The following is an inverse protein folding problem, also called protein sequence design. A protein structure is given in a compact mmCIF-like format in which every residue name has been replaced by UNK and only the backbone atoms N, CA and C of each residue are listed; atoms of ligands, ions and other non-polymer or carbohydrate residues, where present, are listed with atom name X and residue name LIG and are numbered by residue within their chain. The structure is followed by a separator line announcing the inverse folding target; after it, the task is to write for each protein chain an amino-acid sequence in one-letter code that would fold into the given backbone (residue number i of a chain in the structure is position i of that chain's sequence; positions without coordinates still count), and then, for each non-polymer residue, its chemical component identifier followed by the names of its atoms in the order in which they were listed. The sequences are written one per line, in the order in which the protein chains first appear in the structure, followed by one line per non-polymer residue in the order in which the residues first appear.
data_IF_218998130252
#
_entry.id   IF_218998130252
#
_cell.length_a   1.000
_cell.length_b   1.000
_cell.length_c   1.000
_cell.angle_alpha   90.00
_cell.angle_beta   90.00
_cell.angle_gamma   90.00
#
_symmetry.space_group_name_H-M   'P 1'
#
loop_
_entity.id
_entity.type
_entity.pdbx_description
1 polymer ?
#
# COMPACT_ATOMS: atom_id res chain seq x y z
N UNK A 1 -7.91 -4.64 -14.29
CA UNK A 1 -6.07 -4.36 -14.31
C UNK A 1 -5.65 -5.24 -13.47
N UNK A 2 -5.23 -5.83 -13.77
CA UNK A 2 -4.36 -7.20 -12.90
C UNK A 2 -3.79 -6.55 -11.69
N UNK A 3 -2.80 -5.79 -11.90
CA UNK A 3 -2.39 -4.98 -10.77
C UNK A 3 -3.11 -4.29 -9.42
N UNK A 4 -4.10 -3.68 -9.73
CA UNK A 4 -5.22 -3.31 -9.44
C UNK A 4 -5.91 -4.38 -8.42
N UNK A 5 -6.49 -5.91 -9.22
CA UNK A 5 -6.88 -6.68 -8.51
C UNK A 5 -6.50 -7.45 -7.41
N UNK A 6 -4.64 -7.66 -7.90
CA UNK A 6 -3.50 -8.26 -7.22
C UNK A 6 -3.84 -7.25 -5.55
N UNK A 7 -3.26 -6.16 -5.89
CA UNK A 7 -3.25 -4.94 -4.74
C UNK A 7 -4.76 -4.78 -4.06
N UNK A 8 -5.97 -5.26 -4.36
CA UNK A 8 -7.42 -4.80 -3.93
C UNK A 8 -7.41 -6.91 -3.21
N UNK A 9 -7.12 -7.86 -3.47
CA UNK A 9 -7.19 -8.69 -2.59
C UNK A 9 -6.09 -8.56 -1.56
N UNK A 10 -5.17 -8.02 -1.84
CA UNK A 10 -3.70 -7.55 -0.73
C UNK A 10 -4.57 -7.37 0.09
N UNK A 11 -5.03 -6.19 0.00
CA UNK A 11 -5.66 -5.09 1.24
C UNK A 11 -6.99 -5.49 1.79
N UNK A 12 -8.06 -6.82 0.92
CA UNK A 12 -8.71 -7.64 1.66
C UNK A 12 -8.67 -7.86 3.06
N UNK A 13 -7.09 -8.77 2.42
CA UNK A 13 -6.33 -10.18 3.47
C UNK A 13 -5.85 -9.21 4.62
N UNK A 14 -4.94 -7.88 4.35
CA UNK A 14 -4.52 -7.20 4.98
C UNK A 14 -5.07 -5.58 6.27
N UNK A 15 -5.73 -5.80 5.31
CA UNK A 15 -6.90 -3.89 5.61
C UNK A 15 -7.97 -4.11 5.86
N UNK A 16 -9.07 -4.58 5.53
CA UNK A 16 -10.22 -4.83 5.21
C UNK A 16 -10.78 -4.14 6.46
N UNK A 17 -10.59 -4.26 7.31
CA UNK A 17 -11.08 -4.09 9.29
C UNK A 17 -10.28 -2.83 9.40
N UNK A 18 -9.79 -2.03 8.69
CA UNK A 18 -9.05 -1.07 9.05
C UNK A 18 -10.22 0.39 8.48
N UNK A 19 -10.65 1.36 8.82
CA UNK A 19 -11.48 2.33 8.93
C UNK A 19 -11.18 3.02 7.55
N UNK A 20 -9.65 3.81 7.90
CA UNK A 20 -9.30 4.65 7.75
C UNK A 20 -8.15 4.36 6.15
N UNK A 21 -8.89 5.62 5.33
CA UNK A 21 -8.85 5.08 3.83
C UNK A 21 -7.21 5.80 3.67
N UNK A 22 -6.78 6.81 4.40
CA UNK A 22 -5.63 6.59 3.96
C UNK A 22 -4.67 5.84 4.69
N UNK A 23 -5.07 4.78 5.83
CA UNK A 23 -4.09 3.72 6.09
C UNK A 23 -4.10 2.16 5.16
N UNK A 24 -5.13 2.53 4.32
CA UNK A 24 -5.11 1.43 3.42
C UNK A 24 -4.29 1.91 2.11
N UNK A 25 -4.46 2.94 2.05
CA UNK A 25 -3.52 3.62 0.76
C UNK A 25 -2.12 3.30 1.51
N UNK A 26 -1.69 3.86 2.42
CA UNK A 26 -0.66 4.01 2.86
C UNK A 26 -0.03 1.67 2.39
N UNK A 27 -0.82 1.05 3.26
CA UNK A 27 -0.59 -0.08 2.64
C UNK A 27 -0.29 -0.42 0.90
N UNK A 28 -0.90 0.05 -0.17
CA UNK A 28 -0.44 0.00 -1.32
C UNK A 28 1.05 0.95 -1.68
N UNK A 29 0.67 1.88 -1.36
CA UNK A 29 2.53 2.80 -1.36
C UNK A 29 3.10 2.20 -0.35
N UNK A 30 3.31 1.39 0.53
CA UNK A 30 4.17 0.05 1.09
C UNK A 30 4.70 -0.66 0.17
N UNK A 31 4.07 -1.14 -0.66
CA UNK A 31 4.11 -2.14 -1.84
C UNK A 31 4.77 -1.66 -3.04
N UNK A 32 4.03 -0.34 -3.60
CA UNK A 32 5.01 0.41 -4.78
C UNK A 32 6.64 0.77 -4.06
N UNK A 33 6.24 1.35 -3.06
CA UNK A 33 7.53 1.68 -2.21
C UNK A 33 8.91 0.22 -2.48
N UNK A 34 8.55 -0.72 -2.73
CA UNK A 34 9.28 -2.11 -2.86
C UNK A 34 9.36 -2.22 -4.15
N UNK A 35 8.44 -1.82 -4.92
CA UNK A 35 8.76 -1.81 -6.36
C UNK A 35 9.54 -1.13 -6.99
N UNK A 36 9.96 0.06 -6.64
CA UNK A 36 10.63 1.35 -6.75
C UNK A 36 12.40 0.99 -6.63
N UNK A 37 11.85 -0.11 -5.43
CA UNK A 37 13.12 -0.34 -4.93
C UNK A 37 13.79 -1.44 -5.13
N UNK A 38 13.42 -2.17 -6.49
CA UNK A 38 13.71 -3.35 -6.72
C UNK A 38 13.71 -4.66 -6.54
N UNK A 39 12.65 -4.23 -5.52
CA UNK A 39 11.98 -6.19 -5.13
C UNK A 39 10.91 -6.68 -6.36
N UNK A 40 11.02 -6.51 -7.32
CA UNK A 40 10.27 -7.01 -8.47
C UNK A 40 8.82 -5.99 -8.37
N UNK A 41 8.22 -6.69 -9.67
CA UNK A 41 6.97 -5.70 -9.96
C UNK A 41 5.57 -6.11 -8.89
N UNK A 42 4.83 -5.38 -9.13
CA UNK A 42 3.89 -5.70 -8.03
C UNK A 42 3.42 -6.88 -7.85
N UNK A 43 3.21 -7.72 -8.72
CA UNK A 43 2.51 -9.77 -8.72
C UNK A 43 3.80 -10.20 -7.57
N UNK A 44 5.19 -9.90 -8.35
CA UNK A 44 5.78 -10.16 -7.66
C UNK A 44 5.82 -10.04 -6.12
N UNK A 45 6.08 -8.79 -6.00
CA UNK A 45 6.17 -8.01 -4.31
C UNK A 45 5.00 -8.71 -3.62
N UNK A 46 4.12 -8.54 -4.33
CA UNK A 46 2.24 -8.85 -2.96
C UNK A 46 2.23 -10.81 -2.85
N UNK A 47 3.07 -11.51 -3.71
CA UNK A 47 3.26 -12.62 -3.83
C UNK A 47 4.38 -13.25 -3.10
N UNK A 48 5.40 -12.64 -2.80
CA UNK A 48 6.74 -13.34 -2.09
C UNK A 48 6.48 -13.72 -1.24
N UNK A 49 7.02 -15.13 -0.38
CA UNK A 49 6.20 -15.27 0.32
C UNK A 49 6.95 -14.82 1.91
N UNK A 50 5.75 -14.94 2.78
CA UNK A 50 6.29 -14.57 3.68
C UNK A 50 5.88 -12.87 4.27
N UNK A 51 5.75 -12.51 3.23
CA UNK A 51 6.04 -10.87 2.76
C UNK A 51 4.35 -10.24 3.34
N UNK A 52 3.12 -10.31 2.00
CA UNK A 52 2.07 -9.86 2.38
C UNK A 52 0.90 -11.51 2.99
N UNK A 53 1.07 -11.90 3.87
CA UNK A 53 0.61 -12.86 4.57
C UNK A 53 -1.12 -13.12 4.21
N UNK A 54 -1.55 -12.20 4.08
CA UNK A 54 -3.03 -11.84 4.23
C UNK A 54 -3.84 -11.87 2.39
N UNK A 55 -2.48 -12.04 1.57
CA UNK A 55 -2.93 -12.09 0.03
C UNK A 55 -3.38 -13.40 -0.23
N UNK A 56 -4.39 -13.80 -0.71
CA UNK A 56 -5.31 -14.69 -1.45
C UNK A 56 -5.41 -14.61 -2.60
N UNK A 57 -5.21 -15.47 -3.47
CA UNK A 57 -5.72 -14.97 -5.07
C UNK A 57 -7.38 -15.80 -5.50
N UNK A 58 -8.16 -16.15 -4.12
CA UNK A 58 -9.25 -16.49 -3.93
C UNK A 58 -9.98 -15.38 -3.29
N UNK A 59 -9.46 -14.24 -2.65
CA UNK A 59 -9.96 -13.10 -1.77
C UNK A 59 -10.97 -12.40 -3.06
N UNK A 60 -11.84 -11.78 -2.56
CA UNK A 60 -12.71 -11.56 -2.79
C UNK A 60 -12.31 -9.70 -3.72
N UNK A 61 -12.81 -9.52 -4.64
CA UNK A 61 -12.41 -8.09 -5.29
C UNK A 61 -13.44 -7.11 -4.76
N UNK A 62 -13.40 -6.49 -3.76
CA UNK A 62 -14.36 -5.48 -3.06
C UNK A 62 -13.77 -4.04 -4.10
N UNK A 63 -15.40 -4.05 -4.01
CA UNK A 63 -15.07 -2.42 -5.07
C UNK A 63 -14.79 -1.15 -4.45
N UNK A 64 -14.65 -0.95 -3.33
CA UNK A 64 -13.98 0.29 -2.44
C UNK A 64 -12.27 -0.13 -2.56
N UNK A 65 -12.31 -1.10 -2.05
CA UNK A 65 -10.61 -1.48 -2.09
C UNK A 65 -10.05 -1.59 -3.77
N UNK A 66 -10.79 -1.89 -4.62
CA UNK A 66 -10.57 -2.01 -6.19
C UNK A 66 -10.03 -0.23 -6.51
N UNK A 67 -11.48 0.59 -6.05
CA UNK A 67 -11.60 1.89 -6.49
C UNK A 67 -10.16 2.69 -6.05
N UNK A 68 -9.96 2.08 -4.42
CA UNK A 68 -8.66 3.07 -3.86
C UNK A 68 -8.04 2.54 -4.45
N UNK A 69 -7.23 1.36 -5.18
CA UNK A 69 -6.04 1.07 -5.15
C UNK A 69 -6.10 1.39 -6.47
N UNK A 70 -7.03 2.12 -7.65
CA UNK A 70 -6.59 2.50 -8.71
C UNK A 70 -6.34 3.14 -8.59
N UNK A 71 -6.80 4.61 -7.46
CA UNK A 71 -6.48 5.85 -7.51
C UNK A 71 -5.06 5.63 -7.01
N UNK A 72 -4.72 4.99 -6.30
CA UNK A 72 -3.12 4.93 -5.45
C UNK A 72 -2.56 4.06 -6.91
N UNK A 73 -2.19 3.89 -7.53
CA UNK A 73 -2.22 3.15 -8.88
C UNK A 73 -1.77 4.86 -9.92
N UNK A 74 -2.84 5.00 -9.95
CA UNK A 74 -2.81 6.59 -10.84
C UNK A 74 -1.48 7.67 -10.69
N UNK A 75 -2.14 7.66 -9.10
CA UNK A 75 -0.96 8.74 -8.65
C UNK A 75 0.63 8.13 -8.66
N UNK A 76 0.88 6.92 -8.85
CA UNK A 76 2.00 6.29 -8.68
C UNK A 76 2.77 6.42 -9.91
N UNK A 77 1.89 6.10 -10.82
CA UNK A 77 2.07 6.39 -12.42
C UNK A 77 2.66 7.74 -12.98
N UNK A 78 1.95 8.25 -12.04
CA UNK A 78 2.21 10.37 -12.23
C UNK A 78 3.16 10.79 -11.68
N UNK A 79 3.35 9.90 -10.53
CA UNK A 79 4.82 10.35 -10.32
C UNK A 79 6.12 9.80 -11.24
N UNK A 80 6.06 8.27 -11.38
CA UNK A 80 6.81 7.49 -11.89
C UNK A 80 7.34 8.79 -13.47
N UNK A 81 5.86 9.90 -14.18
CA UNK A 81 5.98 10.41 -15.26
C UNK A 81 6.74 11.81 -15.18
N UNK A 82 7.27 12.36 -14.08
CA UNK A 82 7.56 13.42 -13.12
C UNK A 82 6.62 14.03 -12.52
N UNK A 83 5.83 13.80 -12.17
CA UNK A 83 4.49 14.47 -11.29
C UNK A 83 4.97 14.77 -10.31
N UNK A 84 5.07 15.91 -9.77
CA UNK A 84 5.09 15.73 -8.59
C UNK A 84 3.80 16.12 -7.32
N UNK A 85 3.92 15.77 -5.87
CA UNK A 85 2.66 16.37 -5.00
C UNK A 85 1.80 15.23 -5.78
N UNK A 86 1.82 13.82 -5.85
CA UNK A 86 0.67 13.50 -6.23
C UNK A 86 -0.20 12.91 -4.89
N UNK A 87 0.18 13.32 -3.74
CA UNK A 87 -0.81 13.13 -2.94
C UNK A 87 -0.65 11.64 -2.17
N UNK A 88 0.40 11.55 -2.15
CA UNK A 88 1.26 10.26 -1.45
C UNK A 88 1.36 10.70 0.08
N UNK A 89 0.80 9.41 0.55
CA UNK A 89 0.71 8.99 2.27
C UNK A 89 1.56 8.35 2.86
N UNK A 90 2.14 7.85 2.52
CA UNK A 90 3.85 7.45 2.93
C UNK A 90 4.89 7.58 2.34
N UNK A 91 5.62 8.22 3.02
CA UNK A 91 7.08 8.84 2.03
C UNK A 91 7.69 7.58 1.53
N UNK A 92 8.65 7.21 0.51
CA UNK A 92 8.95 6.40 -0.24
C UNK A 92 9.58 5.51 0.26
N UNK A 93 10.66 6.05 1.12
CA UNK A 93 12.00 5.44 2.13
C UNK A 93 10.56 4.08 3.55
N UNK A 94 9.58 4.26 2.79
CA UNK A 94 8.51 3.20 3.99
C UNK A 94 8.94 2.02 3.56
N UNK A 95 9.27 1.10 3.76
CA UNK A 95 9.09 -0.37 2.94
C UNK A 95 8.54 -1.55 3.85
N UNK A 96 8.36 -1.61 5.02
CA UNK A 96 7.46 -2.30 5.96
C UNK A 96 6.49 -2.27 6.74
N UNK A 97 5.57 -2.65 7.04
CA UNK A 97 4.05 -2.55 7.91
C UNK A 97 3.88 -3.83 8.78
N UNK A 98 3.04 -3.58 9.83
CA UNK A 98 2.78 -4.63 10.22
C UNK A 98 1.35 -4.03 11.21
N UNK A 99 0.64 -5.20 11.75
CA UNK A 99 -0.94 -5.05 11.95
C UNK A 99 -0.63 -5.34 13.31
N UNK A 100 -1.41 -4.57 14.57
CA UNK A 100 -1.82 -5.12 15.30
C UNK A 100 -3.58 -5.49 16.33
N UNK A 101 -3.95 -5.72 14.81
CA UNK A 101 -5.42 -6.22 15.09
C UNK A 101 -6.30 -4.49 14.59
N UNK A 102 -5.96 -3.65 14.76
CA UNK A 102 -6.32 -1.76 14.78
C UNK A 102 -5.81 -1.82 14.12
N UNK A 103 -4.72 -1.53 13.82
CA UNK A 103 -3.85 -0.34 12.91
C UNK A 103 -2.55 -1.13 12.55
N UNK A 104 -2.10 -0.08 10.79
CA UNK A 104 -1.03 -1.16 10.26
C UNK A 104 0.16 0.53 11.23
N UNK A 105 1.10 -0.22 11.24
CA UNK A 105 2.47 0.69 11.85
C UNK A 105 3.37 0.33 10.51
N UNK A 106 3.19 1.78 10.18
CA UNK A 106 4.50 1.60 8.71
C UNK A 106 6.31 1.79 9.21
N UNK A 107 7.15 1.67 9.08
CA UNK A 107 8.47 1.78 9.21
C UNK A 107 9.53 1.85 7.95
N UNK A 108 10.41 2.35 8.30
CA UNK A 108 11.67 2.81 6.72
C UNK A 108 12.87 2.19 7.32
N UNK A 109 12.58 0.76 8.10
CA UNK A 109 13.29 0.08 8.78
C UNK A 109 13.28 -1.33 8.90
N UNK A 110 13.87 -2.56 8.38
CA UNK A 110 12.74 -3.70 8.86
C UNK A 110 12.78 -4.05 10.44
N UNK A 111 13.98 -3.74 11.03
CA UNK A 111 14.10 -3.86 12.24
C UNK A 111 14.33 -2.29 12.83
N UNK A 112 13.63 -1.65 14.02
CA UNK A 112 13.70 -0.23 14.29
C UNK A 112 13.64 0.61 13.41
N UNK A 113 14.07 1.57 13.24
CA UNK A 113 14.03 2.71 12.19
C UNK A 113 12.77 3.59 12.94
N UNK A 114 12.42 4.68 11.68
CA UNK A 114 11.17 5.48 12.21
C UNK A 114 10.26 4.89 11.92
N UNK A 115 9.37 5.51 12.61
CA UNK A 115 7.64 4.89 12.40
C UNK A 115 6.83 6.37 11.58
N UNK A 116 5.91 5.84 10.99
CA UNK A 116 5.71 6.73 10.16
C UNK A 116 4.49 7.42 10.75
N UNK A 117 4.66 8.79 11.47
CA UNK A 117 3.42 9.29 12.46
C UNK A 117 2.43 10.44 12.03
N UNK A 118 2.12 10.01 10.41
CA UNK A 118 1.07 10.41 9.51
C UNK A 118 1.25 12.16 9.59
N UNK A 119 2.21 12.50 9.43
CA UNK A 119 2.38 14.17 9.00
C UNK A 119 2.14 14.75 7.43
N UNK A 120 2.28 13.77 6.49
CA UNK A 120 1.73 13.82 4.89
C UNK A 120 0.09 14.41 5.25
N UNK A 121 -0.32 15.43 4.65
CA UNK A 121 -1.78 15.68 4.17
C UNK A 121 -2.37 14.44 3.37
N UNK A 122 -3.76 13.70 3.74
CA UNK A 122 -4.55 12.59 2.87
C UNK A 122 -5.15 13.18 1.74
N UNK A 123 -5.38 12.96 0.91
CA UNK A 123 -6.00 13.21 -0.31
C UNK A 123 -7.31 12.63 0.05
N UNK A 124 -7.13 11.51 1.13
CA UNK A 124 -9.01 10.80 1.37
C UNK A 124 -9.42 11.62 2.94
N UNK A 125 -8.98 12.33 2.97
CA UNK A 125 -9.35 12.48 4.52
C UNK A 125 -10.40 13.89 3.95
N UNK A 126 -11.80 13.91 4.63
CA UNK A 126 -12.88 14.87 4.27
C UNK A 126 -12.92 15.84 4.82
#
# INVERSE_FOLDING_TARGET
DEEAIVLAKMLWGEARGVSSDAEKAACVWCVLNRVDHGYGDIITVVTAPEQFVGYNAKNPIDDDLITLCIDVLSRWYAEREGQVEVGRVLPADYLWFSGDGERNHFRNAYRGGDRWDWSLPSPYES
#
